data_IF_090927756963
#
_entry.id   IF_090927756963
#
_cell.length_a   1.000
_cell.length_b   1.000
_cell.length_c   1.000
_cell.angle_alpha   90.00
_cell.angle_beta   90.00
_cell.angle_gamma   90.00
#
_symmetry.space_group_name_H-M   'P 1'
#
loop_
_entity.id
_entity.type
_entity.pdbx_description
1 polymer ?
#
# COMPACT_ATOMS: atom_id res chain seq x y z
N UNK A 1 -4.70 24.60 11.58
CA UNK A 1 -4.57 24.87 10.45
C UNK A 1 -3.38 24.33 10.22
N UNK A 2 -3.70 22.79 9.55
CA UNK A 2 -2.84 22.05 8.33
C UNK A 2 -2.15 22.94 7.81
N UNK A 3 -0.74 22.29 7.17
CA UNK A 3 -0.26 23.09 6.37
C UNK A 3 0.92 21.77 5.71
N UNK A 4 0.98 21.45 3.97
CA UNK A 4 1.71 20.41 3.88
C UNK A 4 3.45 20.67 3.65
N UNK A 5 4.00 19.03 4.89
CA UNK A 5 5.23 19.47 5.07
C UNK A 5 6.00 18.82 4.11
N UNK A 6 6.79 19.22 2.98
CA UNK A 6 7.78 18.97 2.55
C UNK A 6 8.39 17.73 2.92
N UNK A 7 8.58 16.27 2.33
CA UNK A 7 9.17 15.06 2.58
C UNK A 7 10.53 15.13 2.01
N UNK A 8 11.67 15.74 2.88
CA UNK A 8 13.23 16.00 2.78
C UNK A 8 13.88 14.41 2.18
N UNK A 9 13.51 13.76 2.49
CA UNK A 9 13.77 12.13 2.38
C UNK A 9 13.16 11.17 1.57
N UNK A 10 12.46 11.06 0.44
CA UNK A 10 11.54 10.19 0.52
C UNK A 10 12.00 9.05 0.04
N UNK A 11 11.38 7.76 0.03
CA UNK A 11 11.48 6.35 -0.52
C UNK A 11 12.31 6.18 -1.35
N UNK A 12 13.61 6.03 -1.46
CA UNK A 12 13.94 5.20 -3.13
C UNK A 12 13.37 3.72 -3.79
N UNK A 13 12.15 3.11 -3.30
CA UNK A 13 12.09 1.82 -3.32
C UNK A 13 11.79 1.76 -5.19
N UNK A 14 12.30 1.24 -5.59
CA UNK A 14 11.81 0.98 -7.28
C UNK A 14 11.02 -0.41 -7.29
N UNK A 15 9.64 -0.23 -8.71
CA UNK A 15 8.77 -0.64 -9.00
C UNK A 15 9.17 -2.36 -9.10
N UNK A 16 10.96 -2.33 -9.53
CA UNK A 16 11.43 -3.91 -9.69
C UNK A 16 11.46 -4.53 -8.56
N UNK A 17 11.83 -3.60 -7.32
CA UNK A 17 12.08 -4.54 -6.21
C UNK A 17 10.92 -4.90 -5.68
N UNK A 18 9.95 -4.95 -6.23
CA UNK A 18 8.65 -5.30 -5.71
C UNK A 18 8.17 -6.95 -6.33
N UNK A 19 8.73 -7.82 -5.68
CA UNK A 19 8.65 -9.39 -6.28
C UNK A 19 6.71 -10.06 -6.13
N UNK A 20 6.33 -10.83 -6.67
CA UNK A 20 5.37 -11.74 -6.27
C UNK A 20 4.26 -10.80 -6.37
N UNK A 21 4.03 -9.61 -7.28
CA UNK A 21 3.01 -8.88 -7.16
C UNK A 21 2.61 -8.22 -8.45
N UNK A 22 3.11 -9.37 -9.69
CA UNK A 22 3.26 -8.62 -10.84
C UNK A 22 1.75 -7.97 -11.46
N UNK A 23 0.66 -8.86 -11.22
CA UNK A 23 -0.68 -8.32 -11.72
C UNK A 23 -1.15 -7.30 -11.30
N UNK A 24 -0.85 -6.76 -9.51
CA UNK A 24 -1.12 -6.05 -9.08
C UNK A 24 -0.42 -4.38 -9.37
N UNK A 25 0.97 -4.70 -9.69
CA UNK A 25 1.87 -4.08 -10.22
C UNK A 25 1.32 -3.39 -11.82
N UNK A 26 1.10 -4.08 -12.41
CA UNK A 26 0.57 -3.69 -13.97
C UNK A 26 -0.99 -3.24 -13.94
N UNK A 27 -1.56 -3.49 -13.18
CA UNK A 27 -3.17 -3.04 -13.07
C UNK A 27 -2.39 -1.44 -12.30
N UNK A 28 -1.94 -1.23 -11.16
CA UNK A 28 -1.87 -0.13 -10.60
C UNK A 28 -1.10 1.13 -11.62
N UNK A 29 -0.21 0.74 -12.19
CA UNK A 29 0.91 1.26 -12.99
C UNK A 29 0.11 1.41 -14.21
N UNK A 30 -1.14 0.91 -15.12
CA UNK A 30 -1.41 1.62 -15.72
C UNK A 30 -2.56 2.30 -15.45
N UNK A 31 -3.06 2.29 -14.60
CA UNK A 31 -3.96 3.61 -14.20
C UNK A 31 -3.40 4.67 -13.86
N UNK A 32 -2.36 4.69 -13.09
CA UNK A 32 -1.01 5.78 -12.78
C UNK A 32 -0.84 6.02 -13.65
N UNK A 33 0.04 5.87 -15.11
CA UNK A 33 -0.41 5.96 -16.64
C UNK A 33 -0.96 6.37 -16.88
N UNK A 34 -2.39 6.48 -17.09
CA UNK A 34 -3.58 6.81 -17.94
C UNK A 34 -3.54 8.39 -17.04
N UNK A 35 -3.48 8.48 -15.75
CA UNK A 35 -3.72 9.43 -14.57
C UNK A 35 -2.83 10.33 -14.95
N UNK A 36 -1.27 10.09 -15.21
CA UNK A 36 0.02 11.27 -15.69
C UNK A 36 -0.06 11.72 -17.24
N UNK A 37 -0.88 10.84 -17.81
CA UNK A 37 -0.85 11.39 -19.57
C UNK A 37 -2.83 11.78 -19.44
N UNK A 38 -3.20 12.44 -18.86
CA UNK A 38 -4.47 13.31 -18.75
C UNK A 38 -5.19 12.87 -19.05
N UNK A 39 -5.76 11.34 -19.10
CA UNK A 39 -6.69 9.93 -19.54
C UNK A 39 -7.83 10.10 -18.59
N UNK A 40 -8.82 9.61 -18.34
CA UNK A 40 -9.82 8.68 -17.30
C UNK A 40 -8.72 7.64 -16.28
N UNK A 41 -8.91 7.76 -14.81
CA UNK A 41 -8.28 6.99 -14.35
C UNK A 41 -8.83 7.29 -13.50
N UNK A 42 -8.86 6.02 -12.07
CA UNK A 42 -9.44 5.58 -11.04
C UNK A 42 -8.95 6.06 -9.93
N UNK A 43 -10.07 6.17 -8.79
CA UNK A 43 -9.16 5.83 -7.50
C UNK A 43 -9.10 4.37 -7.02
N UNK A 44 -8.17 4.43 -6.11
CA UNK A 44 -7.54 2.90 -6.21
C UNK A 44 -7.11 2.26 -4.73
N UNK A 45 -7.95 1.45 -4.36
CA UNK A 45 -7.92 0.53 -2.94
C UNK A 45 -7.16 -0.48 -3.03
N UNK A 46 -5.80 -0.74 -2.28
CA UNK A 46 -4.94 -2.03 -2.24
C UNK A 46 -5.60 -2.48 -1.03
N UNK A 47 -6.06 -3.90 -0.95
CA UNK A 47 -6.21 -4.89 0.60
C UNK A 47 -5.43 -5.77 0.30
N UNK A 48 -5.96 -6.23 1.47
CA UNK A 48 -4.87 -7.65 2.03
C UNK A 48 -3.97 -7.68 2.56
N UNK A 49 -2.58 -8.41 2.71
CA UNK A 49 -2.42 -8.96 3.70
C UNK A 49 -0.97 -7.83 4.65
N UNK A 50 -0.83 -7.79 4.99
CA UNK A 50 0.27 -6.47 6.09
C UNK A 50 1.41 -7.10 5.42
N UNK A 51 2.41 -6.24 4.74
CA UNK A 51 3.81 -6.16 4.31
C UNK A 51 3.67 -7.18 3.15
N UNK A 52 2.78 -6.91 2.01
CA UNK A 52 3.10 -7.28 0.55
C UNK A 52 3.38 -6.89 0.08
N UNK A 53 3.55 -5.26 0.25
CA UNK A 53 3.95 -4.48 -0.51
C UNK A 53 2.84 -3.60 -1.54
N UNK A 54 2.05 -3.20 -0.68
CA UNK A 54 0.90 -2.19 -1.04
C UNK A 54 0.72 -0.79 -1.18
N UNK A 55 1.90 -0.20 0.20
CA UNK A 55 2.23 0.90 0.56
C UNK A 55 3.94 1.39 -0.81
N UNK A 56 4.33 0.21 -0.48
CA UNK A 56 5.89 0.27 -1.17
C UNK A 56 5.34 0.42 -2.87
N UNK A 57 4.31 -0.25 -3.63
CA UNK A 57 4.18 -0.16 -4.63
C UNK A 57 3.37 1.60 -4.99
N UNK A 58 2.81 2.23 -4.41
CA UNK A 58 2.34 3.27 -4.49
C UNK A 58 3.68 4.22 -4.35
N UNK A 59 4.71 4.52 -3.76
CA UNK A 59 5.57 4.92 -3.51
C UNK A 59 7.04 4.73 -4.81
N UNK A 60 6.68 3.78 -5.00
CA UNK A 60 7.48 3.04 -6.10
C UNK A 60 6.98 3.90 -7.47
N UNK A 61 5.72 4.03 -7.69
CA UNK A 61 4.90 4.97 -8.68
C UNK A 61 5.19 6.13 -8.70
N UNK A 62 5.47 6.82 -7.25
CA UNK A 62 6.05 8.35 -7.42
C UNK A 62 7.45 8.36 -7.86
N UNK A 63 8.38 7.61 -7.70
CA UNK A 63 9.86 7.40 -8.08
C UNK A 63 9.43 7.26 -9.44
N UNK A 64 8.91 6.72 -9.79
CA UNK A 64 8.41 6.41 -11.47
C UNK A 64 7.81 7.35 -12.47
N UNK A 65 6.88 7.99 -12.09
CA UNK A 65 6.36 9.18 -12.47
C UNK A 65 6.65 10.97 -12.06
N UNK A 66 7.15 11.02 -11.06
CA UNK A 66 7.27 12.17 -10.55
C UNK A 66 7.92 13.07 -11.83
N UNK A 67 8.71 12.94 -12.57
CA UNK A 67 9.67 13.22 -13.53
C UNK A 67 8.58 13.64 -14.73
N UNK A 68 7.14 12.86 -14.80
CA UNK A 68 5.87 13.62 -15.38
C UNK A 68 5.06 14.42 -14.65
N UNK A 69 5.59 15.13 -13.51
CA UNK A 69 5.03 16.04 -12.78
C UNK A 69 3.39 14.99 -11.83
N UNK A 70 4.16 13.59 -11.76
CA UNK A 70 2.93 12.85 -10.25
C UNK A 70 3.88 13.68 -9.03
N UNK A 71 3.20 14.02 -8.17
CA UNK A 71 3.14 14.18 -6.59
C UNK A 71 2.39 13.43 -5.98
N UNK A 72 2.61 12.92 -5.01
CA UNK A 72 2.36 12.32 -3.72
C UNK A 72 1.95 13.08 -2.21
N UNK A 73 0.98 13.08 -1.73
CA UNK A 73 0.58 13.51 -0.27
C UNK A 73 0.31 12.55 0.25
N UNK A 74 0.64 12.65 1.46
CA UNK A 74 0.17 11.39 2.41
C UNK A 74 -0.23 12.14 3.25
N UNK A 75 -1.35 11.79 3.44
CA UNK A 75 -2.57 11.93 4.90
C UNK A 75 -2.97 10.68 5.54
N UNK A 76 -2.60 11.10 6.50
CA UNK A 76 -2.89 10.09 7.74
C UNK A 76 -4.47 10.17 8.18
N UNK A 77 -4.83 9.10 8.63
CA UNK A 77 -6.03 8.43 9.50
C UNK A 77 -7.03 9.52 9.98
N UNK A 78 -5.87 10.01 11.13
CA UNK A 78 -6.51 11.47 12.07
C UNK A 78 -6.74 13.14 11.36
N UNK A 79 -6.06 12.96 10.12
CA UNK A 79 -6.14 14.11 8.88
C UNK A 79 -7.26 13.76 8.39
N UNK A 80 -7.61 12.83 8.08
CA UNK A 80 -8.74 12.64 7.03
C UNK A 80 -9.84 13.86 6.99
N UNK A 81 -10.02 14.72 8.03
CA UNK A 81 -11.25 15.92 8.09
C UNK A 81 -10.56 16.82 7.53
N UNK A 82 -9.06 16.93 7.12
CA UNK A 82 -8.58 18.31 6.52
C UNK A 82 -8.83 17.90 4.32
N UNK A 83 -8.97 16.41 4.44
CA UNK A 83 -8.98 16.34 2.98
C UNK A 83 -9.52 17.35 2.28
N UNK A 84 -11.02 18.04 2.79
CA UNK A 84 -11.02 19.10 1.66
C UNK A 84 -10.44 20.47 0.99
N UNK A 85 -9.78 20.72 2.25
CA UNK A 85 -9.21 21.72 2.25
C UNK A 85 -7.56 21.73 1.32
N UNK A 86 -6.94 20.06 1.84
CA UNK A 86 -5.94 19.68 0.39
C UNK A 86 -6.47 19.64 -0.77
N UNK A 87 -7.65 19.20 -1.11
CA UNK A 87 -8.04 19.30 -2.04
C UNK A 87 -8.35 20.55 -2.98
N UNK A 88 -8.67 21.69 -2.06
CA UNK A 88 -8.99 22.85 -2.54
C UNK A 88 -7.32 23.76 -2.84
N UNK A 89 -6.91 22.90 -2.04
CA UNK A 89 -5.56 23.52 -2.20
C UNK A 89 -4.23 23.59 -3.23
N UNK A 90 -4.60 22.17 -3.73
CA UNK A 90 -3.75 21.97 -5.06
C UNK A 90 -4.65 21.60 -6.20
N UNK A 91 -6.11 21.86 -6.20
CA UNK A 91 -6.90 21.69 -7.35
C UNK A 91 -6.63 22.27 -8.81
N UNK A 92 -6.11 23.46 -8.58
CA UNK A 92 -5.41 24.71 -9.47
C UNK A 92 -4.18 24.56 -10.08
N UNK A 93 -2.86 23.66 -9.40
CA UNK A 93 -2.02 23.58 -9.29
C UNK A 93 -1.58 22.86 -10.66
N UNK A 94 -0.51 22.98 -11.81
CA UNK A 94 -0.29 22.07 -12.56
C UNK A 94 0.48 20.83 -12.53
N UNK A 95 0.22 19.88 -11.58
CA UNK A 95 0.55 18.84 -11.39
C UNK A 95 -0.71 17.65 -11.01
N UNK A 96 -0.04 16.47 -11.52
CA UNK A 96 -0.94 15.56 -10.90
C UNK A 96 -0.96 15.10 -9.61
N UNK A 97 -1.43 15.12 -8.58
CA UNK A 97 -1.94 14.15 -7.57
C UNK A 97 -2.37 13.52 -7.19
N UNK A 98 -1.44 12.36 -6.21
CA UNK A 98 -1.87 11.22 -5.75
C UNK A 98 -2.23 11.72 -3.91
N UNK A 99 -2.97 11.31 -3.68
CA UNK A 99 -3.64 11.69 -2.17
C UNK A 99 -3.20 10.15 -1.92
N UNK A 100 -2.54 9.94 -0.85
CA UNK A 100 -2.25 8.80 -0.56
C UNK A 100 -2.93 8.46 1.12
N UNK A 101 -3.84 8.09 1.31
CA UNK A 101 -3.85 6.97 2.57
C UNK A 101 -3.59 5.87 3.43
N UNK A 102 -2.72 5.86 4.06
CA UNK A 102 -2.44 4.50 3.93
C UNK A 102 -2.90 3.73 5.80
N UNK A 103 -2.85 2.40 5.44
CA UNK A 103 -3.66 1.56 6.42
C UNK A 103 -4.69 1.64 6.74
N UNK A 104 -5.65 2.44 6.16
CA UNK A 104 -7.06 2.66 6.23
C UNK A 104 -8.12 1.60 6.66
N UNK A 105 -8.55 1.83 8.51
CA UNK A 105 -9.52 0.63 9.24
C UNK A 105 -10.42 1.96 9.75
N UNK A 106 -11.80 1.89 9.36
CA UNK A 106 -12.26 2.39 10.30
C UNK A 106 -13.29 1.73 11.48
N UNK A 107 -14.23 2.33 12.52
CA UNK A 107 -14.77 2.22 13.18
C UNK A 107 -16.40 2.31 13.00
N UNK A 108 -17.22 2.04 13.74
CA UNK A 108 -18.31 2.47 13.28
C UNK A 108 -18.68 3.86 13.17
N UNK A 109 -18.30 4.81 14.07
CA UNK A 109 -18.26 6.09 14.46
C UNK A 109 -17.54 7.11 13.88
N UNK A 110 -16.54 7.23 12.96
CA UNK A 110 -15.53 7.02 12.54
C UNK A 110 -15.49 8.44 11.43
N UNK A 111 -15.63 10.00 12.15
CA UNK A 111 -15.31 10.56 11.30
C UNK A 111 -14.61 10.93 10.08
N UNK A 112 -13.52 10.35 10.14
CA UNK A 112 -12.91 9.84 8.68
C UNK A 112 -13.48 9.31 7.38
N UNK A 113 -14.09 8.40 7.63
CA UNK A 113 -14.97 7.99 6.99
C UNK A 113 -16.22 8.48 6.47
N UNK A 114 -17.07 9.26 6.98
CA UNK A 114 -18.04 10.19 5.69
C UNK A 114 -16.64 11.52 5.23
N UNK A 115 -16.25 12.04 5.59
CA UNK A 115 -15.03 12.70 5.07
C UNK A 115 -14.54 12.14 3.55
N UNK A 116 -13.95 10.82 3.78
CA UNK A 116 -13.28 10.13 2.61
C UNK A 116 -14.55 9.95 1.72
N UNK A 117 -15.22 9.24 2.30
CA UNK A 117 -16.75 9.26 1.48
C UNK A 117 -16.83 10.16 0.31
N UNK A 118 -17.30 11.36 1.03
CA UNK A 118 -17.63 12.76 -0.06
C UNK A 118 -16.50 12.87 -0.82
N UNK A 119 -15.19 12.73 -0.32
CA UNK A 119 -13.87 13.11 -1.32
C UNK A 119 -14.27 12.36 -2.26
N UNK A 120 -14.42 11.20 -2.43
CA UNK A 120 -14.52 10.07 -3.39
C UNK A 120 -15.96 10.00 -4.59
N UNK A 121 -16.98 10.81 -3.20
CA UNK A 121 -18.24 11.17 -4.37
C UNK A 121 -17.79 12.61 -5.32
N UNK A 122 -17.10 13.07 -5.04
CA UNK A 122 -16.58 14.52 -5.86
C UNK A 122 -17.88 15.22 -5.81
N UNK A 123 -19.08 15.33 -4.19
CA UNK A 123 -19.89 16.44 -3.81
C UNK A 123 -19.17 17.33 -3.68
N UNK A 124 -18.31 17.92 -3.29
CA UNK A 124 -17.58 19.68 -2.44
C UNK A 124 -17.18 20.23 -3.83
N UNK A 125 -16.13 19.38 -5.18
CA UNK A 125 -15.85 20.21 -6.15
C UNK A 125 -16.44 19.32 -6.73
N UNK A 126 -16.46 19.97 -8.18
CA UNK A 126 -15.89 19.23 -9.50
C UNK A 126 -15.08 18.24 -9.03
N UNK A 127 -15.17 16.85 -9.09
CA UNK A 127 -13.89 16.11 -8.94
C UNK A 127 -12.42 16.67 -10.20
N UNK A 128 -11.30 17.32 -9.19
CA UNK A 128 -10.95 17.69 -10.03
C UNK A 128 -9.83 17.14 -10.77
N UNK A 129 -9.85 16.86 -11.99
CA UNK A 129 -8.97 16.12 -13.13
C UNK A 129 -7.48 15.64 -12.85
N UNK A 130 -7.41 16.62 -11.86
CA UNK A 130 -5.76 16.38 -11.45
C UNK A 130 -5.18 15.79 -9.87
N UNK A 131 -6.49 14.96 -9.52
CA UNK A 131 -6.41 14.51 -8.12
C UNK A 131 -7.06 12.94 -8.37
N UNK A 132 -6.17 11.86 -7.80
CA UNK A 132 -6.16 10.79 -7.36
C UNK A 132 -6.64 10.30 -5.54
N UNK A 133 -7.23 9.50 -5.54
CA UNK A 133 -7.18 9.06 -3.87
C UNK A 133 -7.02 7.21 -3.88
N UNK A 134 -5.37 7.19 -3.39
CA UNK A 134 -4.94 6.01 -3.45
C UNK A 134 -4.82 5.70 -2.19
N UNK A 135 -5.73 4.44 -1.61
CA UNK A 135 -5.76 3.72 0.36
C UNK A 135 -5.47 2.56 0.20
N UNK A 136 -4.80 2.62 1.08
CA UNK A 136 -4.57 0.57 1.81
C UNK A 136 -5.20 0.64 2.82
N UNK A 137 -5.60 -0.66 2.62
CA UNK A 137 -6.40 -1.40 3.86
C UNK A 137 -5.41 -2.59 4.53
N UNK A 138 -4.85 -3.40 5.34
CA UNK A 138 -4.89 -4.53 5.94
C UNK A 138 -6.23 -5.38 6.00
N UNK A 139 -7.29 -5.08 5.77
CA UNK A 139 -8.84 -5.29 6.15
C UNK A 139 -9.00 -5.76 4.66
N UNK A 140 -9.94 -6.76 4.29
CA UNK A 140 -10.88 -6.95 2.98
C UNK A 140 -11.92 -5.89 2.46
N UNK A 141 -12.40 -5.20 3.74
CA UNK A 141 -13.31 -4.29 3.51
C UNK A 141 -12.59 -3.44 4.48
N UNK A 142 -12.60 -2.11 4.17
CA UNK A 142 -12.60 -0.54 5.27
C UNK A 142 -13.30 -0.60 6.53
N UNK A 143 -13.97 -1.31 7.11
CA UNK A 143 -15.01 -1.30 8.01
C UNK A 143 -15.04 -2.56 8.70
N UNK A 144 -14.72 -2.92 10.05
CA UNK A 144 -14.75 -3.98 10.46
C UNK A 144 -16.21 -5.17 10.42
N UNK A 145 -16.01 -6.46 10.00
CA UNK A 145 -17.03 -7.59 10.01
C UNK A 145 -17.23 -7.89 11.16
N UNK A 146 -18.65 -7.48 12.44
CA UNK A 146 -18.13 -8.27 13.27
C UNK A 146 -19.24 -9.21 12.91
N UNK A 147 -19.21 -10.56 13.98
CA UNK A 147 -19.54 -11.48 13.88
C UNK A 147 -21.64 -11.41 14.04
N UNK A 148 -22.04 -10.19 14.56
CA UNK A 148 -23.04 -10.22 15.61
C UNK A 148 -24.10 -9.69 14.27
N UNK A 149 -23.05 -8.85 13.44
CA UNK A 149 -23.55 -8.11 12.39
C UNK A 149 -24.05 -9.46 11.12
N UNK A 150 -23.51 -10.79 10.88
CA UNK A 150 -24.10 -11.77 10.42
C UNK A 150 -25.53 -12.12 10.99
N UNK A 151 -25.61 -11.53 12.54
CA UNK A 151 -27.15 -12.72 13.05
C UNK A 151 -27.91 -11.57 12.60
N UNK A 152 -27.74 -10.30 12.19
CA UNK A 152 -28.50 -9.15 11.97
C UNK A 152 -29.91 -9.14 10.55
N UNK A 153 -28.78 -10.68 9.75
CA UNK A 153 -29.31 -10.43 8.28
C UNK A 153 -30.70 -11.14 8.75
N UNK A 154 -31.58 -10.34 8.27
CA UNK A 154 -33.33 -10.91 8.62
C UNK A 154 -34.08 -10.83 7.48
N UNK A 155 -34.19 -12.27 7.48
CA UNK A 155 -34.95 -12.62 6.20
C UNK A 155 -36.66 -12.44 6.09
N UNK A 156 -36.50 -11.05 5.57
CA UNK A 156 -37.82 -10.76 4.86
C UNK A 156 -38.24 -10.97 3.83
N UNK A 157 -39.16 -12.38 3.27
CA UNK A 157 -39.27 -12.64 2.18
C UNK A 157 -38.28 -13.31 1.35
N UNK A 158 -38.31 -13.20 0.68
CA UNK A 158 -36.98 -13.35 -0.44
C UNK A 158 -35.81 -13.00 -1.11
N UNK A 159 -35.78 -11.77 -0.65
CA UNK A 159 -34.57 -11.41 -0.65
C UNK A 159 -33.93 -10.95 0.93
N UNK A 160 -32.29 -11.15 0.64
CA UNK A 160 -31.59 -11.31 1.85
C UNK A 160 -31.25 -9.68 1.88
N UNK A 161 -32.00 -8.43 2.78
CA UNK A 161 -31.11 -7.71 3.37
C UNK A 161 -30.15 -7.67 4.41
N UNK A 162 -28.93 -7.14 3.99
CA UNK A 162 -27.64 -7.19 4.71
C UNK A 162 -28.41 -5.55 5.74
N UNK A 163 -28.18 -5.68 6.99
CA UNK A 163 -28.20 -4.99 8.00
C UNK A 163 -27.62 -3.40 7.54
N UNK A 164 -28.07 -2.65 7.34
CA UNK A 164 -27.50 -1.26 7.51
C UNK A 164 -26.29 -0.83 7.19
N UNK A 165 -25.29 -1.39 8.45
CA UNK A 165 -24.44 -1.21 8.46
C UNK A 165 -22.97 -1.72 7.59
N UNK A 166 -23.57 -3.62 6.73
CA UNK A 166 -22.96 -3.77 6.41
C UNK A 166 -23.14 -3.29 4.72
N UNK A 167 -24.41 -2.49 4.15
CA UNK A 167 -24.43 -1.80 3.15
C UNK A 167 -23.36 -0.51 3.08
N UNK A 168 -23.60 0.06 4.38
CA UNK A 168 -22.74 1.19 4.37
C UNK A 168 -21.31 1.26 3.95
N UNK A 169 -21.09 -0.36 4.61
CA UNK A 169 -19.11 -0.61 4.59
C UNK A 169 -18.84 -1.23 3.09
N UNK A 170 -19.54 -1.93 2.10
CA UNK A 170 -19.39 -2.22 0.85
C UNK A 170 -19.92 -0.85 0.47
N UNK A 171 -20.25 0.42 0.47
CA UNK A 171 -20.68 1.02 0.07
C UNK A 171 -19.18 2.35 -0.32
N UNK A 172 -18.31 2.42 0.71
CA UNK A 172 -17.19 2.97 0.53
C UNK A 172 -16.31 2.18 -0.32
N UNK A 173 -15.93 0.83 -0.30
CA UNK A 173 -15.04 0.64 -1.01
C UNK A 173 -15.72 0.72 -2.70
N UNK A 174 -16.97 0.66 -3.15
CA UNK A 174 -17.44 0.45 -4.31
C UNK A 174 -16.82 1.56 -4.92
N UNK A 175 -16.54 2.66 -4.19
CA UNK A 175 -16.34 4.06 -4.84
C UNK A 175 -14.84 4.23 -5.18
N UNK A 176 -14.36 3.04 -5.10
CA UNK A 176 -12.84 3.06 -5.58
C UNK A 176 -12.85 2.46 -6.96
N UNK A 177 -12.54 2.62 -8.11
CA UNK A 177 -13.67 2.50 -9.65
C UNK A 177 -11.93 1.13 -9.91
N UNK A 178 -10.98 1.14 -9.12
CA UNK A 178 -10.00 0.18 -9.12
C UNK A 178 -9.77 -0.26 -7.96
N UNK A 179 -10.15 -1.82 -7.51
CA UNK A 179 -9.32 -2.64 -6.24
C UNK A 179 -8.75 -3.42 -6.45
N UNK A 180 -7.52 -3.45 -5.87
CA UNK A 180 -6.68 -4.53 -5.48
C UNK A 180 -6.46 -5.18 -4.46
N UNK A 181 -6.66 -7.05 -4.96
CA UNK A 181 -6.27 -7.39 -3.65
C UNK A 181 -4.40 -7.97 -3.77
N UNK A 182 -4.15 -8.02 -2.21
CA UNK A 182 -2.55 -8.82 -2.18
C UNK A 182 -2.92 -10.02 -1.24
N UNK A 183 -2.51 -10.50 -1.59
CA UNK A 183 -2.57 -12.23 -1.01
C UNK A 183 -1.40 -12.10 0.02
N UNK A 184 -1.24 -12.95 1.13
CA UNK A 184 -0.06 -13.36 1.45
C UNK A 184 0.99 -13.99 0.57
N UNK A 185 2.00 -13.65 1.18
CA UNK A 185 3.35 -14.77 -0.03
C UNK A 185 3.49 -15.99 0.59
N UNK A 186 3.44 -16.86 -0.36
CA UNK A 186 3.48 -18.26 -0.12
C UNK A 186 5.03 -18.69 0.18
N UNK A 187 5.74 -20.13 0.59
CA UNK A 187 6.91 -20.04 1.11
C UNK A 187 7.21 -19.65 0.25
N UNK A 188 7.52 -20.21 -1.17
CA UNK A 188 8.51 -19.97 -2.08
C UNK A 188 8.23 -18.40 -2.66
N UNK A 189 7.65 -18.23 -2.76
CA UNK A 189 7.86 -16.30 -2.36
C UNK A 189 8.33 -15.27 -2.22
N UNK A 190 8.23 -16.19 -0.39
CA UNK A 190 8.64 -15.45 0.27
C UNK A 190 10.59 -15.67 0.36
N UNK A 191 10.83 -16.91 0.02
CA UNK A 191 12.00 -17.20 0.23
C UNK A 191 12.92 -16.56 -1.30
N UNK A 192 11.60 -16.13 -2.62
CA UNK A 192 12.60 -15.59 -3.73
C UNK A 192 12.53 -14.37 -3.08
N UNK A 193 11.59 -13.52 -2.23
CA UNK A 193 11.57 -11.98 -2.24
C UNK A 193 12.97 -11.67 -1.30
N UNK A 194 13.54 -12.90 -0.21
CA UNK A 194 14.43 -12.83 0.61
C UNK A 194 15.79 -12.81 -0.30
N UNK A 195 16.10 -13.88 -1.01
CA UNK A 195 17.12 -13.98 -1.89
C UNK A 195 17.38 -13.39 -3.05
N UNK A 196 16.31 -12.26 -3.22
CA UNK A 196 15.97 -10.93 -4.36
C UNK A 196 17.42 -9.89 -3.70
N UNK A 197 16.68 -9.77 -2.11
CA UNK A 197 17.07 -8.40 -1.26
C UNK A 197 18.81 -8.84 -0.95
N UNK A 198 19.20 -10.02 -0.51
CA UNK A 198 20.11 -10.51 -0.18
C UNK A 198 21.40 -10.15 -1.65
N UNK A 199 20.63 -10.72 -2.68
CA UNK A 199 21.76 -10.35 -4.05
C UNK A 199 22.16 -9.06 -4.02
N UNK A 200 20.95 -7.85 -4.20
CA UNK A 200 21.01 -6.74 -4.14
C UNK A 200 21.39 -5.84 -3.23
N UNK A 201 21.76 -6.38 -1.61
CA UNK A 201 22.47 -5.92 -1.12
C UNK A 201 24.08 -5.94 -0.91
N UNK A 202 24.19 -7.29 -1.42
CA UNK A 202 25.62 -8.10 -1.21
C UNK A 202 25.97 -8.09 -2.43
N UNK A 203 25.84 -7.60 -3.15
CA UNK A 203 25.92 -7.44 -4.74
C UNK A 203 25.92 -9.20 -5.96
N UNK A 204 26.09 -8.89 -7.05
CA UNK A 204 25.92 -9.92 -7.42
C UNK A 204 26.90 -11.07 -7.44
N UNK A 205 27.96 -11.11 -6.43
CA UNK A 205 28.93 -12.27 -6.19
C UNK A 205 28.27 -13.00 -4.98
N UNK A 206 26.99 -12.62 -4.52
CA UNK A 206 26.90 -13.41 -3.53
C UNK A 206 26.25 -14.41 -3.77
N UNK A 207 26.53 -15.94 -3.55
CA UNK A 207 25.64 -16.50 -4.03
C UNK A 207 24.39 -17.06 -2.70
N UNK A 208 23.39 -17.05 -3.28
CA UNK A 208 22.27 -17.96 -2.23
C UNK A 208 21.96 -19.03 -2.32
N UNK A 209 22.84 -20.01 -1.45
CA UNK A 209 22.61 -21.22 -1.45
C UNK A 209 21.21 -21.39 -0.27
N UNK A 210 21.17 -22.87 -0.49
CA UNK A 210 19.95 -23.83 0.36
C UNK A 210 19.94 -23.39 1.77
N UNK A 211 21.05 -23.19 2.55
CA UNK A 211 21.47 -22.72 3.90
C UNK A 211 20.99 -21.32 4.16
N UNK A 212 21.40 -20.49 3.15
CA UNK A 212 20.63 -19.35 3.17
C UNK A 212 18.95 -19.18 3.13
N UNK A 213 18.31 -19.95 2.32
CA UNK A 213 17.13 -20.16 2.03
C UNK A 213 16.19 -20.75 3.22
N UNK A 214 16.65 -21.76 3.54
CA UNK A 214 16.47 -22.05 4.98
C UNK A 214 16.59 -21.55 6.08
N UNK A 215 17.71 -20.63 6.28
CA UNK A 215 17.67 -19.39 7.48
C UNK A 215 16.65 -17.99 7.54
N UNK A 216 16.47 -17.99 6.04
CA UNK A 216 14.97 -16.90 5.88
C UNK A 216 14.04 -17.65 6.34
N UNK A 217 13.56 -19.11 6.12
CA UNK A 217 12.24 -19.40 6.64
C UNK A 217 12.46 -19.64 8.04
N UNK A 218 13.24 -19.77 8.87
CA UNK A 218 13.66 -19.77 9.85
C UNK A 218 13.17 -18.52 10.74
N UNK A 219 13.63 -17.25 10.01
CA UNK A 219 14.09 -15.86 10.52
C UNK A 219 11.94 -15.69 10.25
N UNK A 220 11.57 -15.90 9.32
CA UNK A 220 9.81 -16.01 8.91
C UNK A 220 8.86 -16.50 10.27
N UNK A 221 9.76 -17.75 10.48
CA UNK A 221 8.88 -18.56 11.96
C UNK A 221 8.90 -17.47 13.00
N UNK A 222 10.09 -17.51 13.32
CA UNK A 222 10.62 -16.72 14.55
C UNK A 222 9.80 -15.42 14.58
N UNK A 223 8.95 -14.88 13.70
CA UNK A 223 8.70 -13.68 13.77
C UNK A 223 7.23 -13.32 12.95
N UNK A 224 6.63 -14.73 13.11
CA UNK A 224 5.40 -15.54 12.48
C UNK A 224 4.68 -14.82 11.38
N UNK A 225 5.35 -14.45 10.05
CA UNK A 225 5.37 -13.64 9.29
C UNK A 225 6.18 -13.83 8.40
N UNK A 226 5.50 -14.88 7.09
CA UNK A 226 6.34 -14.44 5.53
C UNK A 226 5.96 -12.90 4.73
N UNK A 227 6.41 -11.98 4.93
CA UNK A 227 6.29 -10.42 4.59
C UNK A 227 7.23 -10.32 3.93
N UNK A 228 7.25 -9.20 2.36
CA UNK A 228 8.46 -8.48 1.95
C UNK A 228 9.00 -7.50 2.89
N UNK A 229 8.32 -7.34 4.26
CA UNK A 229 9.37 -6.55 5.21
C UNK A 229 9.90 -7.13 6.28
N UNK A 230 9.67 -8.58 6.25
CA UNK A 230 10.38 -9.52 7.09
C UNK A 230 11.71 -10.10 5.89
N UNK A 231 11.38 -10.61 4.72
CA UNK A 231 12.35 -10.59 3.84
C UNK A 231 13.43 -9.96 3.79
N UNK A 232 13.31 -8.46 3.62
CA UNK A 232 13.83 -7.49 3.68
C UNK A 232 15.07 -7.67 4.95
N UNK A 233 14.27 -7.12 6.08
CA UNK A 233 14.92 -7.04 7.15
C UNK A 233 15.75 -8.63 7.37
N UNK A 234 15.44 -9.84 6.80
CA UNK A 234 16.46 -10.95 7.21
C UNK A 234 17.81 -10.52 6.41
N UNK A 235 17.48 -9.99 4.80
CA UNK A 235 18.43 -9.86 4.11
C UNK A 235 19.22 -8.86 4.75
N UNK A 236 19.25 -7.57 5.39
CA UNK A 236 19.65 -6.91 5.57
C UNK A 236 20.65 -7.23 7.27
N UNK A 237 20.58 -8.17 7.94
CA UNK A 237 20.70 -8.81 9.16
C UNK A 237 21.85 -10.13 8.57
N UNK A 238 21.66 -10.44 7.34
CA UNK A 238 22.71 -11.55 6.62
C UNK A 238 23.55 -10.83 6.31
N UNK A 239 23.44 -10.42 5.41
CA UNK A 239 24.62 -9.15 4.54
C UNK A 239 25.57 -8.49 5.59
N UNK A 240 24.73 -7.72 6.59
CA UNK A 240 25.36 -6.76 7.27
C UNK A 240 26.55 -8.22 8.31
N UNK A 241 26.03 -8.82 8.85
CA UNK A 241 26.45 -9.87 9.58
C UNK A 241 28.03 -10.62 9.03
N UNK A 242 27.33 -10.83 7.57
CA UNK A 242 28.95 -11.44 6.84
C UNK A 242 29.60 -10.21 6.45
N UNK A 243 29.56 -8.99 6.06
CA UNK A 243 30.47 -7.92 5.79
C UNK A 243 30.88 -7.93 7.22
N UNK A 244 30.23 -7.63 8.39
CA UNK A 244 31.21 -7.03 9.74
C UNK A 244 32.79 -8.32 9.88
N UNK A 245 32.23 -9.72 9.88
CA UNK A 245 32.92 -10.97 9.27
C UNK A 245 34.12 -10.55 8.71
N UNK A 246 33.83 -10.05 7.49
CA UNK A 246 35.28 -9.66 6.47
C UNK A 246 35.84 -8.61 6.86
N UNK A 247 35.39 -7.80 7.50
CA UNK A 247 36.09 -6.57 8.06
C UNK A 247 36.92 -6.83 9.48
N UNK A 248 36.42 -7.67 10.14
CA UNK A 248 37.19 -8.22 11.27
C UNK A 248 38.48 -9.42 11.33
N UNK A 249 37.81 -10.20 9.55
CA UNK A 249 39.20 -10.63 9.66
C UNK A 249 40.40 -9.89 8.57
N UNK A 250 40.23 -8.68 8.42
CA UNK A 250 40.81 -8.26 7.74
C UNK A 250 41.73 -7.57 8.67
N UNK A 251 41.37 -7.21 9.32
CA UNK A 251 41.76 -6.46 10.61
C UNK A 251 42.81 -7.02 11.64
N UNK A 252 42.31 -8.19 11.78
CA UNK A 252 43.29 -9.27 12.34
C UNK A 252 45.04 -9.85 12.09
N UNK A 253 44.76 -9.27 10.23
CA UNK A 253 45.78 -9.79 9.60
C UNK A 253 46.98 -8.78 9.35
#
# INVERSE_FOLDING_TARGET
RGYLQPVTIPDTINIRDLSAIDEQKKLVDMNTRQFVASLPANNVLLTGSKGTGKSSLIKALLNKYYKKNLRLIEVDKTDLHELPEVIDLISELPYRFVIFCDDLSFGSDDEGYKTLKVALDGSIATTSENILIYATSNRRHLLPEYMSENLETTYKGEEIHAGENVEEKISLSERFGLWVHFDAFSQEEYVNIASYWVKKLAGDVYLVDDHIKRRSLQWALERGSRSGRVAYQFAKNEVGARQLREITKSVSR
#
